data_IF_145726504128
#
_entry.id   IF_145726504128
#
_cell.length_a   1.000
_cell.length_b   1.000
_cell.length_c   1.000
_cell.angle_alpha   90.00
_cell.angle_beta   90.00
_cell.angle_gamma   90.00
#
_symmetry.space_group_name_H-M   'P 1'
#
loop_
_entity.id
_entity.type
_entity.pdbx_description
1 polymer ?
#
# COMPACT_ATOMS: atom_id res chain seq x y z
N UNK A 1 54.65 5.27 52.74
CA UNK A 1 53.37 5.35 52.04
C UNK A 1 53.49 5.97 51.01
N UNK A 2 53.38 5.23 49.92
CA UNK A 2 53.24 5.61 48.32
C UNK A 2 51.79 5.92 48.38
N UNK A 3 51.76 7.19 47.82
CA UNK A 3 50.54 7.68 47.19
C UNK A 3 50.53 7.80 45.73
N UNK A 4 50.01 6.59 45.21
CA UNK A 4 49.44 6.78 43.97
C UNK A 4 48.17 7.60 43.11
N UNK A 5 49.34 8.72 42.97
CA UNK A 5 47.87 9.64 41.85
C UNK A 5 47.69 8.47 40.95
N UNK A 6 46.30 8.31 41.02
CA UNK A 6 45.97 8.00 39.95
C UNK A 6 45.50 9.00 38.65
N UNK A 7 46.23 9.48 38.19
CA UNK A 7 45.66 10.20 36.80
C UNK A 7 44.73 9.39 35.96
N UNK A 8 43.57 10.17 36.54
CA UNK A 8 42.58 10.16 35.35
C UNK A 8 42.63 10.88 34.50
N UNK A 9 43.56 9.74 33.11
CA UNK A 9 43.49 10.15 31.83
C UNK A 9 41.84 10.96 31.71
N UNK A 10 41.39 12.18 31.92
CA UNK A 10 40.60 12.56 30.81
C UNK A 10 40.69 12.41 29.71
N UNK A 11 40.07 11.58 28.84
CA UNK A 11 39.72 11.50 27.17
C UNK A 11 39.42 13.01 26.95
N UNK A 12 40.07 13.28 26.41
CA UNK A 12 39.74 14.85 25.96
C UNK A 12 39.47 14.48 24.60
N UNK A 13 38.00 14.48 24.31
CA UNK A 13 37.63 14.08 22.74
C UNK A 13 38.22 15.22 22.32
N UNK A 14 39.58 15.29 21.21
CA UNK A 14 39.62 16.53 20.43
C UNK A 14 38.88 16.87 19.11
N UNK A 15 37.28 17.42 19.05
CA UNK A 15 36.54 17.63 18.03
C UNK A 15 37.15 17.48 16.66
N UNK A 16 38.41 18.45 16.90
CA UNK A 16 39.25 19.01 15.78
C UNK A 16 40.20 17.34 15.31
N UNK A 17 41.06 16.83 16.41
CA UNK A 17 41.31 15.64 15.77
C UNK A 17 40.43 14.60 15.17
N UNK A 18 39.03 14.77 15.22
CA UNK A 18 38.11 13.81 14.78
C UNK A 18 37.43 14.23 13.62
N UNK A 19 37.54 15.65 13.38
CA UNK A 19 37.14 15.97 11.84
C UNK A 19 38.60 15.72 11.07
N UNK A 20 39.57 15.94 11.77
CA UNK A 20 40.87 15.59 10.54
C UNK A 20 40.72 14.16 10.06
N UNK A 21 40.18 13.36 10.98
CA UNK A 21 40.52 11.61 10.33
C UNK A 21 39.45 11.53 9.49
N UNK A 22 38.11 12.15 10.22
CA UNK A 22 36.84 12.40 8.95
C UNK A 22 37.10 12.76 7.81
N UNK A 23 37.95 13.70 7.93
CA UNK A 23 38.38 14.02 6.09
C UNK A 23 38.96 13.36 5.74
N UNK A 24 40.56 12.81 6.00
CA UNK A 24 41.20 11.99 5.70
C UNK A 24 40.59 10.54 5.38
N UNK A 25 40.10 10.04 5.84
CA UNK A 25 38.83 9.06 5.09
C UNK A 25 37.91 9.16 4.25
N UNK A 26 37.41 10.36 4.40
CA UNK A 26 36.12 10.84 3.67
C UNK A 26 36.07 10.05 2.34
N UNK A 27 37.20 9.49 1.49
CA UNK A 27 36.99 8.85 0.13
C UNK A 27 36.53 7.24 0.37
N UNK A 28 37.39 7.01 1.55
CA UNK A 28 36.78 5.45 1.75
C UNK A 28 35.11 5.82 2.06
N UNK A 29 34.75 6.43 3.00
CA UNK A 29 33.49 6.41 3.23
C UNK A 29 32.18 6.68 2.26
N UNK A 30 32.68 7.39 1.06
CA UNK A 30 32.06 7.85 -0.16
C UNK A 30 32.10 6.92 -0.88
N UNK A 31 32.88 6.05 -1.57
CA UNK A 31 33.23 4.83 -1.95
C UNK A 31 32.40 3.34 -1.30
N UNK A 32 32.80 3.30 -0.24
CA UNK A 32 31.80 2.14 0.55
C UNK A 32 30.21 2.68 0.35
N UNK A 33 30.29 4.12 0.65
CA UNK A 33 28.52 4.05 0.11
C UNK A 33 27.93 4.04 -1.07
N UNK A 34 28.89 4.46 -2.29
CA UNK A 34 28.07 4.23 -3.58
C UNK A 34 28.35 2.86 -3.65
N UNK A 35 29.25 1.97 -3.16
CA UNK A 35 29.16 0.60 -3.79
C UNK A 35 27.91 -0.01 -3.07
N UNK A 36 27.95 0.45 -1.39
CA UNK A 36 26.37 -0.25 -1.26
C UNK A 36 25.33 0.55 -1.45
N UNK A 37 24.84 1.70 -2.23
CA UNK A 37 23.95 1.75 -2.86
C UNK A 37 23.65 0.86 -4.13
N UNK A 38 24.41 0.89 -4.84
CA UNK A 38 24.24 -0.02 -6.38
C UNK A 38 24.16 -1.06 -6.10
N UNK A 39 24.62 -1.93 -4.86
CA UNK A 39 24.24 -3.45 -4.87
C UNK A 39 22.87 -3.30 -4.34
N UNK A 40 22.71 -2.45 -3.22
CA UNK A 40 20.93 -2.09 -2.88
C UNK A 40 20.26 -1.85 -4.40
N UNK A 41 20.14 -1.23 -5.07
CA UNK A 41 19.77 -0.59 -6.16
C UNK A 41 19.59 -1.80 -7.20
N UNK A 42 20.86 -2.33 -7.63
CA UNK A 42 20.71 -3.94 -8.52
C UNK A 42 19.34 -4.46 -7.95
N UNK A 43 20.00 -4.92 -6.06
CA UNK A 43 19.29 -6.01 -5.94
C UNK A 43 17.07 -5.87 -6.08
N UNK A 44 16.80 -4.02 -5.86
CA UNK A 44 15.73 -3.87 -5.70
C UNK A 44 15.62 -4.23 -7.14
N UNK A 45 16.42 -3.46 -8.60
CA UNK A 45 15.34 -3.76 -9.52
C UNK A 45 15.57 -5.24 -10.00
N UNK A 46 16.08 -6.49 -9.56
CA UNK A 46 16.28 -7.89 -10.16
C UNK A 46 15.05 -8.44 -9.33
N UNK A 47 14.83 -8.24 -7.80
CA UNK A 47 14.15 -8.93 -6.71
C UNK A 47 13.03 -8.05 -6.43
N UNK A 48 12.36 -7.25 -6.76
CA UNK A 48 11.05 -6.18 -6.19
C UNK A 48 10.07 -6.38 -7.57
N UNK A 49 9.60 -7.40 -7.55
CA UNK A 49 8.19 -6.71 -8.80
C UNK A 49 7.46 -6.26 -8.55
N UNK A 50 7.57 -5.40 -9.87
CA UNK A 50 6.49 -4.08 -9.80
C UNK A 50 5.15 -4.20 -10.03
N UNK A 51 4.13 -3.77 -8.67
CA UNK A 51 2.93 -4.41 -9.19
C UNK A 51 2.17 -2.79 -9.39
N UNK A 52 0.98 -3.12 -10.11
CA UNK A 52 0.20 -2.37 -10.55
C UNK A 52 -1.39 -2.25 -10.10
N UNK A 53 -2.03 -1.24 -9.46
CA UNK A 53 -3.25 -1.06 -8.91
C UNK A 53 -3.48 -0.53 -10.45
N UNK A 54 -5.12 -0.52 -10.03
CA UNK A 54 -6.24 -0.01 -11.17
C UNK A 54 -7.29 0.31 -10.08
N UNK A 55 -8.10 1.30 -9.91
CA UNK A 55 -9.10 1.39 -8.65
C UNK A 55 -10.56 1.85 -9.78
N UNK A 56 -11.51 1.60 -9.23
CA UNK A 56 -12.88 1.99 -9.78
C UNK A 56 -13.45 2.73 -8.35
N UNK A 57 -14.58 3.98 -8.36
CA UNK A 57 -15.35 4.37 -7.83
C UNK A 57 -16.42 3.61 -8.27
N UNK A 58 -17.43 3.50 -7.22
CA UNK A 58 -18.90 3.28 -7.31
C UNK A 58 -19.87 4.39 -6.56
N UNK A 59 -20.58 4.60 -6.98
CA UNK A 59 -21.77 5.42 -6.03
C UNK A 59 -23.20 4.74 -6.37
N UNK A 60 -23.56 4.38 -5.32
CA UNK A 60 -24.44 3.58 -5.17
C UNK A 60 -25.70 4.49 -5.27
N UNK A 61 -26.42 5.13 -6.38
CA UNK A 61 -27.45 6.02 -6.05
C UNK A 61 -28.46 5.52 -5.76
N UNK A 62 -28.92 6.10 -4.45
CA UNK A 62 -30.33 6.02 -3.54
C UNK A 62 -31.24 6.33 -4.73
N UNK A 63 -32.55 5.25 -4.70
CA UNK A 63 -33.89 5.70 -5.32
C UNK A 63 -34.43 6.80 -4.76
N UNK A 64 -34.33 8.29 -5.33
CA UNK A 64 -35.15 9.09 -4.29
C UNK A 64 -36.24 9.00 -4.64
N UNK A 65 -37.35 8.30 -3.92
CA UNK A 65 -39.27 8.58 -4.23
C UNK A 65 -39.11 9.36 -3.85
N UNK A 66 -40.02 11.13 -4.71
CA UNK A 66 -40.43 12.29 -4.69
C UNK A 66 -40.28 12.88 -3.55
N UNK A 67 -39.57 13.67 -3.34
CA UNK A 67 -40.07 15.27 -2.56
C UNK A 67 -39.15 15.09 -1.37
N UNK A 68 -38.67 14.39 -0.21
CA UNK A 68 -38.21 14.56 1.04
C UNK A 68 -36.83 13.65 0.94
N UNK A 69 -35.73 14.60 1.37
CA UNK A 69 -34.69 14.19 2.08
C UNK A 69 -34.97 13.68 3.38
N UNK A 70 -34.70 12.30 3.86
CA UNK A 70 -34.91 12.25 5.06
C UNK A 70 -33.75 11.45 5.50
N UNK A 71 -33.28 12.39 6.48
CA UNK A 71 -31.86 12.68 7.23
C UNK A 71 -31.26 10.90 8.01
N UNK A 72 -32.90 10.33 8.03
CA UNK A 72 -32.59 8.64 8.64
C UNK A 72 -32.23 7.79 7.84
N UNK A 73 -32.29 8.27 6.46
CA UNK A 73 -32.11 6.95 5.34
C UNK A 73 -30.63 7.62 4.80
N UNK A 74 -29.73 8.86 4.90
CA UNK A 74 -28.36 8.83 5.36
C UNK A 74 -27.72 7.99 6.28
N UNK A 75 -28.12 7.99 7.30
CA UNK A 75 -27.40 6.58 8.37
C UNK A 75 -27.59 5.24 7.81
N UNK A 76 -28.88 4.83 6.80
CA UNK A 76 -29.10 3.76 6.86
C UNK A 76 -28.79 3.44 5.56
N UNK A 77 -27.91 4.10 4.59
CA UNK A 77 -27.52 4.44 3.48
C UNK A 77 -25.82 3.96 3.82
N UNK A 78 -24.81 4.33 4.75
CA UNK A 78 -23.93 3.67 5.10
C UNK A 78 -24.12 2.29 5.56
N UNK A 79 -25.17 2.15 6.64
CA UNK A 79 -25.08 0.63 6.81
C UNK A 79 -25.50 -0.45 5.53
N UNK A 80 -25.99 -0.10 4.35
CA UNK A 80 -25.84 -0.67 2.97
C UNK A 80 -24.86 -0.47 2.26
N UNK A 81 -24.14 0.37 2.14
CA UNK A 81 -22.84 0.86 1.76
C UNK A 81 -21.87 -0.69 2.32
N UNK A 82 -21.73 -0.81 3.50
CA UNK A 82 -21.06 -1.83 4.40
C UNK A 82 -21.59 -3.36 3.83
N UNK A 83 -22.64 -3.41 3.80
CA UNK A 83 -22.96 -4.80 3.29
C UNK A 83 -23.01 -4.48 1.72
N UNK A 84 -23.08 -4.06 1.05
CA UNK A 84 -22.45 -3.79 -0.43
C UNK A 84 -20.85 -4.26 -1.06
N UNK A 85 -20.19 -3.87 -0.03
CA UNK A 85 -19.06 -3.78 0.04
C UNK A 85 -18.41 -5.15 0.65
N UNK A 86 -19.18 -6.07 1.69
CA UNK A 86 -19.03 -7.50 2.09
C UNK A 86 -19.23 -8.10 1.27
N UNK A 87 -20.65 -7.83 0.31
CA UNK A 87 -21.01 -8.51 -0.65
C UNK A 87 -20.33 -8.65 -1.97
N UNK A 88 -19.45 -7.80 -2.28
CA UNK A 88 -18.51 -7.10 -3.47
C UNK A 88 -17.25 -8.34 -2.84
N UNK A 89 -16.93 -8.12 -1.63
CA UNK A 89 -15.71 -9.17 -1.04
C UNK A 89 -16.09 -10.25 -1.08
N UNK A 90 -17.05 -10.50 -1.28
CA UNK A 90 -17.66 -12.67 -0.91
C UNK A 90 -16.90 -12.93 -2.12
N UNK A 91 -16.87 -14.22 -1.56
CA UNK A 91 -16.16 -15.60 -2.61
C UNK A 91 -17.05 -16.15 -3.71
N UNK A 92 -18.28 -15.54 -3.59
CA UNK A 92 -19.56 -15.52 -4.57
C UNK A 92 -18.88 -14.66 -5.83
N UNK A 93 -18.78 -13.55 -6.30
CA UNK A 93 -18.07 -12.26 -6.81
C UNK A 93 -16.70 -12.80 -7.04
N UNK A 94 -15.72 -13.26 -6.17
CA UNK A 94 -14.36 -13.30 -6.80
C UNK A 94 -14.18 -14.78 -7.98
N UNK A 95 -15.41 -15.65 -7.26
CA UNK A 95 -15.03 -16.67 -8.41
C UNK A 95 -16.16 -16.41 -9.65
N UNK A 96 -16.98 -15.96 -9.50
CA UNK A 96 -17.62 -15.01 -11.35
C UNK A 96 -16.29 -14.63 -11.82
N UNK A 97 -15.87 -13.56 -11.08
CA UNK A 97 -14.85 -12.97 -11.74
C UNK A 97 -13.35 -13.71 -12.07
N UNK A 98 -13.21 -14.45 -11.48
CA UNK A 98 -12.29 -15.39 -12.02
C UNK A 98 -12.70 -16.79 -13.31
N UNK A 99 -13.78 -16.97 -12.86
CA UNK A 99 -14.19 -17.82 -14.17
C UNK A 99 -14.33 -17.02 -15.65
N UNK A 100 -14.95 -16.07 -15.60
CA UNK A 100 -14.89 -14.73 -16.70
C UNK A 100 -13.08 -14.53 -17.11
N UNK A 101 -12.51 -14.24 -15.87
CA UNK A 101 -11.12 -13.88 -16.99
C UNK A 101 -10.55 -15.11 -16.61
N UNK A 102 -11.27 -16.40 -16.80
CA UNK A 102 -10.54 -17.63 -17.04
C UNK A 102 -9.11 -18.03 -16.01
N UNK A 103 -9.07 -17.05 -14.80
CA UNK A 103 -7.66 -16.93 -13.82
C UNK A 103 -8.65 -17.60 -12.70
N UNK A 104 -7.71 -18.43 -11.96
CA UNK A 104 -7.82 -18.57 -10.55
C UNK A 104 -8.46 -17.74 -9.55
N UNK A 105 -9.48 -18.31 -8.34
CA UNK A 105 -10.07 -17.28 -8.01
C UNK A 105 -8.93 -16.79 -6.67
N UNK A 106 -7.99 -17.54 -6.45
CA UNK A 106 -7.07 -17.00 -5.41
C UNK A 106 -6.79 -15.81 -6.10
N UNK A 107 -6.03 -16.03 -7.52
CA UNK A 107 -5.54 -14.64 -7.96
C UNK A 107 -6.17 -14.00 -7.88
N UNK A 108 -7.44 -13.74 -8.38
CA UNK A 108 -8.87 -13.07 -7.79
C UNK A 108 -9.09 -12.31 -6.62
N UNK A 109 -8.98 -13.23 -5.57
CA UNK A 109 -8.82 -12.97 -4.17
C UNK A 109 -7.73 -12.34 -3.16
N UNK A 110 -6.58 -12.59 -3.87
CA UNK A 110 -5.25 -11.82 -3.23
C UNK A 110 -5.07 -10.29 -4.23
N UNK A 111 -5.94 -10.31 -5.60
CA UNK A 111 -5.53 -8.99 -5.94
C UNK A 111 -6.35 -8.27 -5.71
N UNK A 112 -7.60 -8.56 -5.39
CA UNK A 112 -8.73 -7.65 -5.39
C UNK A 112 -9.02 -7.20 -3.64
N UNK A 113 -9.26 -5.54 -3.25
CA UNK A 113 -9.93 -4.86 -2.26
C UNK A 113 -10.49 -3.63 -2.61
N UNK A 114 -11.88 -4.41 -1.59
CA UNK A 114 -12.75 -3.72 -2.04
C UNK A 114 -13.09 -2.20 -0.48
N UNK A 115 -12.87 -1.34 -0.67
CA UNK A 115 -13.21 -0.50 0.78
C UNK A 115 -14.29 0.67 0.62
N UNK A 116 -14.97 1.17 1.74
CA UNK A 116 -15.62 2.55 1.43
C UNK A 116 -15.10 2.97 2.08
N UNK A 117 -15.26 4.48 1.09
CA UNK A 117 -14.47 5.56 1.59
C UNK A 117 -15.23 6.45 2.87
N UNK A 118 -14.19 6.42 4.01
CA UNK A 118 -14.96 6.86 5.50
C UNK A 118 -15.74 8.45 4.80
N UNK A 119 -17.29 7.96 6.01
CA UNK A 119 -18.22 9.29 5.82
C UNK A 119 -18.62 9.26 4.30
N UNK A 120 -18.64 8.73 3.49
CA UNK A 120 -18.63 8.66 2.12
C UNK A 120 -19.56 6.86 2.07
N UNK A 121 -20.70 7.76 1.15
CA UNK A 121 -21.82 6.35 -0.20
C UNK A 121 -20.62 5.61 -0.87
N UNK A 122 -19.52 6.13 -0.86
CA UNK A 122 -18.40 5.63 -2.52
C UNK A 122 -17.75 4.55 -1.97
N UNK A 123 -17.98 3.54 -3.00
CA UNK A 123 -17.27 1.95 -2.87
C UNK A 123 -16.51 2.03 -3.85
N UNK A 124 -14.66 1.91 -3.11
CA UNK A 124 -13.44 2.12 -4.09
C UNK A 124 -13.46 0.63 -4.16
N UNK A 125 -13.25 -0.12 -5.20
CA UNK A 125 -12.96 -1.43 -5.63
C UNK A 125 -11.19 -1.24 -6.18
N UNK A 126 -10.52 -1.66 -5.94
CA UNK A 126 -8.88 -1.90 -6.54
C UNK A 126 -8.51 -3.48 -6.37
N UNK A 127 -8.05 -3.14 -7.39
CA UNK A 127 -6.79 -4.70 -7.96
C UNK A 127 -5.35 -4.36 -8.22
N UNK A 128 -4.67 -4.76 -7.66
CA UNK A 128 -3.24 -5.04 -7.37
C UNK A 128 -2.60 -6.11 -7.92
N UNK A 129 -1.82 -6.05 -9.10
CA UNK A 129 -1.47 -7.54 -9.64
C UNK A 129 0.13 -6.86 -9.94
N UNK A 130 0.81 -8.17 -10.77
CA UNK A 130 1.93 -7.79 -11.42
C UNK A 130 2.02 -7.19 -13.43
N UNK A 131 0.66 -7.79 -13.67
CA UNK A 131 0.52 -7.11 -14.70
C UNK A 131 -0.78 -6.06 -14.96
N UNK A 132 0.05 -4.60 -15.62
CA UNK A 132 -1.67 -3.84 -15.83
C UNK A 132 -2.79 -3.87 -16.35
N UNK A 133 -2.75 -4.64 -17.33
CA UNK A 133 -3.80 -5.37 -18.11
C UNK A 133 -4.47 -6.24 -17.18
N UNK A 134 -4.29 -7.00 -16.39
CA UNK A 134 -4.96 -8.08 -15.35
C UNK A 134 -5.83 -7.08 -14.32
N UNK A 135 -4.75 -5.80 -13.71
CA UNK A 135 -5.44 -5.55 -12.56
C UNK A 135 -6.40 -4.97 -13.13
N UNK A 136 -6.49 -4.02 -14.05
CA UNK A 136 -7.49 -3.48 -15.03
C UNK A 136 -8.58 -4.29 -15.08
N UNK A 137 -8.61 -5.48 -15.81
CA UNK A 137 -9.57 -6.25 -15.93
C UNK A 137 -10.14 -6.55 -14.87
N UNK A 138 -9.73 -6.88 -14.06
CA UNK A 138 -10.78 -7.81 -12.12
C UNK A 138 -11.13 -6.50 -12.12
N UNK A 139 -10.72 -5.42 -12.42
CA UNK A 139 -12.07 -3.82 -11.74
C UNK A 139 -13.00 -3.59 -12.34
N UNK A 140 -12.81 -3.77 -13.72
CA UNK A 140 -14.12 -3.30 -14.83
C UNK A 140 -14.82 -4.90 -14.80
N UNK A 141 -14.21 -6.00 -14.46
CA UNK A 141 -15.40 -7.29 -14.52
C UNK A 141 -16.11 -7.28 -13.21
N UNK A 142 -15.33 -7.04 -12.28
CA UNK A 142 -16.12 -6.63 -10.75
C UNK A 142 -17.15 -5.94 -10.93
N UNK A 143 -17.04 -4.64 -11.29
CA UNK A 143 -17.94 -3.87 -11.19
C UNK A 143 -18.79 -4.40 -12.44
N UNK A 144 -18.78 -4.78 -13.76
CA UNK A 144 -19.63 -5.70 -14.50
C UNK A 144 -21.05 -6.70 -14.10
N UNK A 145 -19.77 -7.80 -12.95
CA UNK A 145 -20.76 -8.67 -12.49
C UNK A 145 -21.65 -7.69 -11.38
N UNK A 146 -21.25 -6.90 -10.59
CA UNK A 146 -21.88 -6.21 -9.50
C UNK A 146 -23.47 -5.67 -10.04
N UNK A 147 -23.14 -4.91 -11.66
CA UNK A 147 -24.20 -4.09 -12.02
C UNK A 147 -24.98 -4.43 -12.44
N UNK A 148 -24.93 -6.02 -13.18
CA UNK A 148 -25.77 -6.53 -14.06
C UNK A 148 -26.43 -7.70 -13.13
#
# INVERSE_FOLDING_TARGET
MDNQEIQNEEIEINLAELFQVLKEHLHIIIISTLICAILVGAFTIFFVSKKYESTARIFPKPEVNEGIVDYSQISSNNSMTKNYVALLGGNNIQSKVAKELNVDTNVVSSALSISNETDTQIISISATTTDPQLSKKIVDTTVNVFTN
#
